data_IF_387535389046
#
_entry.id   IF_387535389046
#
_cell.length_a   1.000
_cell.length_b   1.000
_cell.length_c   1.000
_cell.angle_alpha   90.00
_cell.angle_beta   90.00
_cell.angle_gamma   90.00
#
_symmetry.space_group_name_H-M   'P 1'
#
loop_
_entity.id
_entity.type
_entity.pdbx_description
1 polymer ?
#
# COMPACT_ATOMS: atom_id res chain seq x y z
N UNK A 1 -14.03 14.63 -14.17
CA UNK A 1 -13.81 13.69 -12.63
C UNK A 1 -12.80 13.30 -12.73
N UNK A 2 -12.16 13.37 -11.40
CA UNK A 2 -10.64 12.94 -11.29
C UNK A 2 -10.34 11.70 -10.65
N UNK A 3 -11.27 11.35 -10.66
CA UNK A 3 -11.19 9.65 -9.46
C UNK A 3 -12.52 9.02 -9.74
N UNK A 4 -12.41 7.41 -9.61
CA UNK A 4 -13.16 6.29 -10.34
C UNK A 4 -12.81 5.14 -9.40
N UNK A 5 -13.35 4.35 -9.18
CA UNK A 5 -13.43 3.05 -8.70
C UNK A 5 -14.12 1.94 -9.00
N UNK A 6 -13.93 1.10 -9.37
CA UNK A 6 -14.69 0.10 -10.16
C UNK A 6 -14.31 -1.38 -9.51
N UNK A 7 -15.15 -1.87 -9.76
CA UNK A 7 -14.99 -3.37 -9.11
C UNK A 7 -16.55 -3.99 -8.42
N UNK A 8 -16.33 -5.33 -7.19
CA UNK A 8 -17.09 -6.13 -6.77
C UNK A 8 -17.63 -5.31 -5.96
N UNK A 9 -19.00 -5.13 -5.54
CA UNK A 9 -19.86 -4.27 -4.56
C UNK A 9 -20.86 -5.26 -3.93
N UNK A 10 -20.71 -5.55 -2.56
CA UNK A 10 -21.45 -6.83 -2.70
C UNK A 10 -22.17 -6.64 -0.94
N UNK A 11 -23.08 -7.25 -0.69
CA UNK A 11 -24.10 -7.15 0.57
C UNK A 11 -24.00 -8.66 0.84
N UNK A 12 -23.11 -9.01 1.96
CA UNK A 12 -22.79 -10.17 2.75
C UNK A 12 -22.90 -9.99 4.56
N UNK A 13 -22.72 -11.48 4.97
CA UNK A 13 -22.85 -11.81 6.30
C UNK A 13 -21.29 -11.62 6.88
N UNK A 14 -20.89 -11.33 7.89
CA UNK A 14 -19.73 -11.06 8.18
C UNK A 14 -19.85 -11.90 9.44
N UNK A 15 -19.49 -12.81 10.27
CA UNK A 15 -19.32 -13.33 11.37
C UNK A 15 -17.69 -13.40 11.90
N UNK A 16 -17.62 -12.84 13.47
CA UNK A 16 -16.42 -13.14 13.92
C UNK A 16 -16.88 -14.00 15.15
N UNK A 17 -15.51 -14.93 15.34
CA UNK A 17 -14.87 -15.86 16.00
C UNK A 17 -15.50 -17.93 15.00
N UNK A 18 -14.76 -18.48 15.86
CA UNK A 18 -14.41 -20.02 15.26
C UNK A 18 -15.93 -20.23 14.81
N UNK A 19 -15.64 -21.51 13.61
CA UNK A 19 -16.47 -21.60 12.38
C UNK A 19 -17.49 -22.73 13.78
N UNK A 20 -18.88 -23.04 13.87
CA UNK A 20 -19.76 -23.97 14.92
C UNK A 20 -19.76 -23.14 16.12
N UNK A 21 -19.21 -22.56 16.71
CA UNK A 21 -19.31 -21.78 18.15
C UNK A 21 -20.42 -19.92 17.95
N UNK A 22 -20.89 -20.07 19.11
CA UNK A 22 -21.80 -18.38 19.16
C UNK A 22 -20.42 -17.68 18.27
N UNK A 23 -21.25 -17.25 17.32
CA UNK A 23 -20.65 -16.18 16.71
C UNK A 23 -20.90 -14.69 16.69
N UNK A 24 -20.45 -13.38 16.62
CA UNK A 24 -20.92 -12.41 16.51
C UNK A 24 -20.96 -11.96 15.06
N UNK A 25 -22.80 -12.21 14.61
CA UNK A 25 -23.16 -12.09 13.29
C UNK A 25 -23.55 -10.66 13.18
N UNK A 26 -22.69 -10.14 11.75
CA UNK A 26 -23.42 -8.88 11.90
C UNK A 26 -23.70 -9.10 10.34
N UNK A 27 -25.04 -8.77 9.83
CA UNK A 27 -26.01 -9.03 8.46
C UNK A 27 -26.15 -7.87 7.90
N UNK A 28 -25.89 -7.90 6.56
CA UNK A 28 -26.08 -6.92 5.25
C UNK A 28 -25.11 -6.23 5.46
N UNK A 29 -23.30 -6.28 5.83
CA UNK A 29 -22.20 -5.71 5.75
C UNK A 29 -22.09 -5.92 4.13
N UNK A 30 -21.92 -4.67 3.61
CA UNK A 30 -21.72 -4.26 2.46
C UNK A 30 -20.13 -3.91 2.28
N UNK A 31 -19.40 -4.56 1.54
CA UNK A 31 -18.24 -4.73 0.97
C UNK A 31 -17.88 -4.61 -0.67
N UNK A 32 -16.74 -3.62 -0.56
CA UNK A 32 -16.38 -3.08 -1.61
C UNK A 32 -15.07 -3.23 -1.89
N UNK A 33 -14.50 -3.80 -3.24
CA UNK A 33 -13.27 -4.57 -3.48
C UNK A 33 -13.28 -3.38 -5.28
N UNK A 34 -12.40 -2.85 -5.00
CA UNK A 34 -12.00 -2.02 -6.59
C UNK A 34 -10.63 -3.21 -7.03
N UNK A 35 -11.41 -3.39 -8.28
CA UNK A 35 -9.99 -4.10 -9.04
C UNK A 35 -9.61 -2.94 -10.15
N UNK A 36 -10.53 -1.59 -10.54
CA UNK A 36 -9.97 -1.01 -11.01
C UNK A 36 -9.99 0.34 -10.45
N UNK A 37 -8.74 1.26 -10.55
CA UNK A 37 -8.86 2.62 -9.84
C UNK A 37 -8.44 3.20 -10.88
N UNK A 38 -8.99 4.72 -10.79
CA UNK A 38 -8.77 5.61 -12.24
C UNK A 38 -6.80 5.86 -12.07
N UNK A 39 -6.24 6.08 -13.32
CA UNK A 39 -4.37 6.19 -13.18
C UNK A 39 -4.39 7.19 -12.66
N UNK A 40 -5.16 8.08 -12.51
CA UNK A 40 -4.48 9.50 -11.11
C UNK A 40 -3.65 8.76 -10.15
N UNK A 41 -4.42 7.65 -9.67
CA UNK A 41 -4.28 7.32 -8.21
C UNK A 41 -3.23 5.61 -8.10
N UNK A 42 -2.62 5.58 -9.55
CA UNK A 42 -1.79 3.86 -9.49
C UNK A 42 -0.70 3.98 -8.86
N UNK A 43 0.16 5.24 -8.92
CA UNK A 43 1.65 5.38 -8.46
C UNK A 43 1.29 6.50 -7.95
N UNK A 44 2.66 6.18 -6.92
CA UNK A 44 3.31 7.48 -6.42
C UNK A 44 3.55 9.04 -7.38
N UNK A 45 3.54 10.35 -7.42
CA UNK A 45 3.95 11.29 -8.47
C UNK A 45 5.12 11.57 -8.09
N UNK A 46 5.18 11.59 -6.92
CA UNK A 46 6.04 12.11 -6.39
C UNK A 46 6.80 11.71 -5.21
N UNK A 47 8.38 11.71 -4.66
CA UNK A 47 8.98 11.40 -3.37
C UNK A 47 9.97 12.57 -3.14
N UNK A 48 10.21 13.13 -2.21
CA UNK A 48 11.43 13.88 -1.37
C UNK A 48 11.94 13.47 -0.59
N UNK A 49 13.10 13.55 0.02
CA UNK A 49 13.57 13.45 1.15
C UNK A 49 14.81 13.78 1.18
N UNK A 50 15.37 14.57 2.58
CA UNK A 50 16.32 15.36 2.49
C UNK A 50 16.32 16.71 1.23
N UNK A 51 17.76 16.38 0.56
CA UNK A 51 18.09 16.92 -0.71
C UNK A 51 17.38 16.26 -1.87
N UNK A 52 17.38 14.90 -2.08
CA UNK A 52 16.20 14.19 -2.90
C UNK A 52 14.94 14.31 -3.34
N UNK A 53 14.89 14.31 -4.14
CA UNK A 53 13.56 14.58 -5.13
C UNK A 53 13.30 13.79 -6.52
N UNK A 54 12.38 13.01 -6.48
CA UNK A 54 11.76 12.02 -8.20
C UNK A 54 10.65 12.25 -8.10
N UNK A 55 10.48 12.23 -9.63
CA UNK A 55 9.03 11.97 -9.94
C UNK A 55 8.97 10.58 -10.75
N UNK A 56 10.11 10.12 -10.60
CA UNK A 56 9.83 8.46 -11.10
C UNK A 56 8.29 7.91 -10.20
N UNK A 57 7.37 7.53 -10.70
CA UNK A 57 6.73 6.44 -10.46
C UNK A 57 6.65 5.25 -10.16
N UNK A 58 5.66 4.57 -9.09
CA UNK A 58 5.83 3.11 -8.48
C UNK A 58 4.48 2.70 -8.11
N UNK A 59 4.18 1.49 -7.92
CA UNK A 59 2.81 1.20 -7.26
C UNK A 59 3.18 1.14 -6.09
N UNK A 60 2.65 1.95 -5.24
CA UNK A 60 2.25 1.60 -4.07
C UNK A 60 1.40 1.03 -2.72
N UNK A 61 1.38 0.35 -1.69
CA UNK A 61 0.89 -0.24 -0.96
C UNK A 61 0.47 0.70 0.39
N UNK A 62 -1.07 0.82 0.71
CA UNK A 62 -0.46 1.40 2.04
C UNK A 62 -1.30 0.08 2.70
N UNK A 63 0.02 -0.59 3.69
CA UNK A 63 0.18 -1.63 4.34
C UNK A 63 0.26 -1.30 5.74
N UNK A 64 -0.75 -1.61 7.26
CA UNK A 64 -0.69 -1.82 8.56
C UNK A 64 0.44 -2.60 8.62
N UNK A 65 0.54 -4.22 7.89
CA UNK A 65 1.37 -5.42 8.62
C UNK A 65 2.52 -4.55 8.43
N UNK A 66 3.26 -3.75 7.65
CA UNK A 66 4.55 -3.27 7.51
C UNK A 66 5.03 -2.46 8.85
N UNK A 67 6.22 -2.76 8.92
CA UNK A 67 7.31 -1.91 9.91
C UNK A 67 8.22 -1.05 9.17
N UNK A 68 7.93 -0.78 7.85
CA UNK A 68 9.13 -0.16 7.02
C UNK A 68 8.31 0.61 5.85
N UNK A 69 8.43 1.68 5.16
CA UNK A 69 8.08 1.95 3.92
C UNK A 69 8.87 1.19 2.71
N UNK A 70 8.43 0.74 2.27
CA UNK A 70 9.03 -0.27 0.73
C UNK A 70 9.44 1.07 -0.26
N UNK A 71 10.57 0.59 -1.11
CA UNK A 71 10.65 1.67 -2.55
C UNK A 71 11.43 0.68 -2.55
N UNK A 72 11.72 1.58 -4.18
CA UNK A 72 12.53 0.40 -5.56
C UNK A 72 13.71 0.60 -5.06
N UNK A 73 15.04 -0.50 -4.90
CA UNK A 73 16.26 -0.16 -4.78
C UNK A 73 16.68 1.27 -4.84
N UNK A 74 16.83 1.57 -6.44
CA UNK A 74 17.57 2.92 -6.97
C UNK A 74 17.16 3.83 -5.80
N UNK A 75 15.87 4.37 -5.86
CA UNK A 75 15.29 5.45 -5.09
C UNK A 75 15.66 4.84 -3.67
N UNK A 76 15.66 3.96 -2.73
CA UNK A 76 16.24 4.29 -1.77
C UNK A 76 17.56 3.99 -1.39
N UNK A 77 18.28 3.73 -1.95
CA UNK A 77 19.80 4.65 -2.24
C UNK A 77 20.02 5.62 -2.63
N UNK A 78 19.77 6.13 -3.69
CA UNK A 78 19.79 7.77 -3.65
C UNK A 78 19.22 8.89 -2.33
N UNK A 79 18.18 8.04 -1.87
CA UNK A 79 17.37 8.63 -0.15
C UNK A 79 18.44 8.14 0.80
N UNK A 80 18.98 7.05 0.80
CA UNK A 80 20.00 6.80 2.18
C UNK A 80 21.18 7.72 2.02
N UNK A 81 21.48 8.13 0.47
CA UNK A 81 22.76 8.88 0.20
C UNK A 81 22.34 10.38 0.72
N UNK A 82 20.94 10.94 0.21
CA UNK A 82 20.92 12.23 0.47
C UNK A 82 20.61 12.50 2.03
N UNK A 83 19.98 11.42 3.11
CA UNK A 83 19.93 11.49 4.17
C UNK A 83 21.20 11.08 5.12
N UNK A 84 22.42 10.74 4.50
CA UNK A 84 24.04 10.78 4.78
C UNK A 84 23.98 9.25 5.52
N UNK A 85 22.79 8.03 4.88
CA UNK A 85 23.30 6.58 6.16
C UNK A 85 24.09 6.12 5.62
N UNK A 86 24.43 5.15 7.09
CA UNK A 86 25.20 3.91 6.66
C UNK A 86 24.54 2.82 6.15
N UNK A 87 25.16 1.96 5.45
CA UNK A 87 24.34 0.99 4.84
C UNK A 87 24.74 -0.37 4.61
N UNK A 88 24.48 -1.26 5.88
CA UNK A 88 24.81 -2.53 6.46
C UNK A 88 24.34 -3.52 5.19
N UNK A 89 25.15 -3.94 4.50
CA UNK A 89 24.64 -5.06 3.68
C UNK A 89 23.85 -4.83 2.48
N UNK A 90 23.81 -4.53 1.52
CA UNK A 90 23.41 -4.10 0.49
C UNK A 90 22.12 -5.25 -0.54
N UNK A 91 22.24 -6.07 0.15
CA UNK A 91 21.28 -7.64 -0.62
C UNK A 91 19.82 -7.85 -0.03
N UNK A 92 19.33 -7.55 1.27
CA UNK A 92 18.62 -8.20 2.16
C UNK A 92 17.17 -7.57 2.14
N UNK A 93 16.82 -5.97 1.59
CA UNK A 93 16.06 -5.60 2.31
C UNK A 93 15.04 -4.46 0.75
N UNK A 94 15.15 -5.92 0.12
CA UNK A 94 14.31 -4.57 -1.61
C UNK A 94 13.48 -6.02 -2.20
N UNK A 95 12.74 -6.17 -1.36
CA UNK A 95 11.38 -7.10 -1.66
C UNK A 95 10.58 -6.49 -2.42
#
# INVERSE_FOLDING_TARGET
>A
MIGYAQGFFGNDTVRFGNKGTKQLVVNATRFGQADEIADAFTDVKKVTAGSFSSTVGWQVISSTGSTFIYAPRAIAAEIAKAANAEVNSPELFCL
#
